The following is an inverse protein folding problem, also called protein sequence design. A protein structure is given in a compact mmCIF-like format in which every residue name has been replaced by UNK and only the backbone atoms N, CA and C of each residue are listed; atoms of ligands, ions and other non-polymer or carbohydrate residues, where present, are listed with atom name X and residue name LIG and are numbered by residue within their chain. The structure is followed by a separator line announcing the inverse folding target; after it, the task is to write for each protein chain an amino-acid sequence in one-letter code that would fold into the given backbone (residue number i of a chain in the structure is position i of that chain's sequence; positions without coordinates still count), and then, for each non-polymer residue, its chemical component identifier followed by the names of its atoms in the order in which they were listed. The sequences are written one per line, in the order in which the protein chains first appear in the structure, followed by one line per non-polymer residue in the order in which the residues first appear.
data_IF_181644539005
#
_entry.id   IF_181644539005
#
_cell.length_a   1.000
_cell.length_b   1.000
_cell.length_c   1.000
_cell.angle_alpha   90.00
_cell.angle_beta   90.00
_cell.angle_gamma   90.00
#
_symmetry.space_group_name_H-M   'P 1'
#
loop_
_entity.id
_entity.type
_entity.pdbx_description
1 polymer ?
#
# COMPACT_ATOMS: atom_id res chain seq x y z
N UNK A 1 6.68 80.21 64.44
CA UNK A 1 8.01 80.22 64.04
C UNK A 1 8.87 78.90 64.01
N UNK A 2 8.60 77.85 62.98
CA UNK A 2 9.28 76.79 62.68
C UNK A 2 8.49 75.29 63.83
N UNK A 3 8.03 74.71 63.21
CA UNK A 3 8.24 73.57 62.38
C UNK A 3 7.48 72.17 62.44
N UNK A 4 7.27 72.44 60.97
CA UNK A 4 5.89 71.16 60.46
C UNK A 4 7.19 70.01 60.40
N UNK A 5 5.86 68.55 61.34
CA UNK A 5 6.37 67.48 60.18
C UNK A 5 4.78 66.55 60.87
N UNK A 6 3.91 66.62 60.10
CA UNK A 6 2.26 65.56 60.45
C UNK A 6 2.67 63.96 60.67
N UNK A 7 1.95 63.55 61.13
CA UNK A 7 2.22 61.80 60.99
C UNK A 7 1.04 60.74 60.19
N UNK A 8 1.96 59.72 60.01
CA UNK A 8 1.28 58.63 59.61
C UNK A 8 -0.48 58.20 59.73
N UNK A 9 -1.00 58.57 59.04
CA UNK A 9 -2.31 58.05 59.23
C UNK A 9 -2.83 56.65 58.73
N UNK A 10 -3.20 55.52 58.94
CA UNK A 10 -3.33 54.14 58.73
C UNK A 10 -4.95 54.55 57.98
N UNK A 11 -5.19 54.26 56.85
CA UNK A 11 -6.73 54.02 56.66
C UNK A 11 -7.17 52.42 55.67
N UNK A 12 -7.90 51.69 56.81
CA UNK A 12 -8.05 50.76 55.50
C UNK A 12 -9.47 51.29 55.19
N UNK A 13 -9.80 51.08 53.52
CA UNK A 13 -10.95 50.55 52.97
C UNK A 13 -11.13 49.91 52.41
N UNK A 14 -12.52 49.36 52.34
CA UNK A 14 -13.14 48.00 51.92
C UNK A 14 -13.38 47.79 50.64
N UNK A 15 -13.16 46.96 49.78
CA UNK A 15 -13.60 46.39 48.61
C UNK A 15 -15.00 46.79 48.14
N UNK A 16 -14.81 47.33 46.73
CA UNK A 16 -16.24 47.22 46.02
C UNK A 16 -15.81 46.90 44.64
N UNK A 17 -16.23 45.83 44.31
CA UNK A 17 -16.07 45.31 42.68
C UNK A 17 -16.81 46.01 41.57
N UNK A 18 -15.83 46.34 40.64
CA UNK A 18 -16.24 45.96 39.33
C UNK A 18 -15.09 45.57 38.31
N UNK A 19 -15.91 44.88 37.55
CA UNK A 19 -15.92 44.17 36.63
C UNK A 19 -15.37 44.86 35.41
N UNK A 20 -14.21 44.68 34.89
CA UNK A 20 -13.99 44.79 33.42
C UNK A 20 -13.15 43.03 32.98
N UNK A 21 -13.72 42.72 31.77
CA UNK A 21 -13.34 41.48 31.20
C UNK A 21 -11.45 41.68 30.55
N UNK A 22 -11.18 41.00 31.37
CA UNK A 22 -10.08 40.39 30.37
C UNK A 22 -10.13 38.97 30.33
N UNK A 23 -10.24 38.55 29.22
CA UNK A 23 -10.45 37.15 28.81
C UNK A 23 -8.38 36.75 29.46
N UNK A 24 -7.77 36.51 30.15
CA UNK A 24 -6.49 35.71 30.35
C UNK A 24 -6.39 34.90 29.55
N UNK A 25 -5.22 34.76 28.50
CA UNK A 25 -4.84 33.60 27.98
C UNK A 25 -4.39 32.36 28.80
N UNK A 26 -5.35 31.29 28.93
CA UNK A 26 -4.84 30.17 29.77
C UNK A 26 -3.53 29.01 28.90
N UNK A 27 -2.38 29.38 29.27
CA UNK A 27 -1.40 28.47 29.14
C UNK A 27 -1.34 27.14 29.61
N UNK A 28 -2.61 26.64 28.86
CA UNK A 28 -2.38 24.70 29.79
C UNK A 28 -1.77 24.37 29.00
N UNK A 29 -0.61 24.31 28.93
CA UNK A 29 0.64 23.25 28.42
C UNK A 29 0.53 21.74 28.83
N UNK A 30 -0.17 21.53 29.17
CA UNK A 30 -0.72 19.83 29.41
C UNK A 30 -1.39 19.22 28.37
N UNK A 31 -1.21 18.75 27.50
CA UNK A 31 -1.51 17.58 26.23
C UNK A 31 -0.66 17.81 24.87
N UNK A 32 0.55 17.86 25.20
CA UNK A 32 1.31 17.25 24.41
C UNK A 32 2.57 16.23 24.53
N UNK A 33 1.98 15.52 25.38
CA UNK A 33 3.53 14.22 25.86
C UNK A 33 2.16 13.36 26.54
N UNK A 34 1.14 12.68 25.97
CA UNK A 34 0.49 11.29 25.97
C UNK A 34 -0.04 10.77 25.02
N UNK A 35 0.20 10.89 23.84
CA UNK A 35 -0.52 10.32 22.20
C UNK A 35 0.49 9.78 22.15
N UNK A 36 1.77 9.19 22.76
CA UNK A 36 2.34 8.10 21.64
C UNK A 36 1.96 6.34 23.15
N UNK A 37 1.60 6.38 23.50
CA UNK A 37 0.72 4.96 24.21
C UNK A 37 -0.73 4.58 23.75
N UNK A 38 -1.75 4.67 22.50
CA UNK A 38 -2.53 3.75 22.57
C UNK A 38 -2.36 2.58 21.43
N UNK A 39 -1.74 1.64 21.99
CA UNK A 39 -1.84 0.42 21.74
C UNK A 39 -3.29 0.74 21.10
N UNK A 40 -3.31 0.57 19.72
CA UNK A 40 -4.75 0.82 19.08
C UNK A 40 -5.10 -1.14 19.87
N UNK A 41 -6.18 -1.14 20.35
CA UNK A 41 -6.97 -2.57 20.62
C UNK A 41 -7.76 -2.95 19.46
N UNK A 42 -6.84 -3.40 18.10
CA UNK A 42 -7.59 -4.05 17.19
C UNK A 42 -7.83 -5.34 17.77
N UNK A 43 -9.11 -5.61 17.60
CA UNK A 43 -9.94 -6.83 17.82
C UNK A 43 -8.73 -7.98 17.08
N UNK A 44 -8.04 -8.05 17.37
CA UNK A 44 -7.41 -9.56 16.85
C UNK A 44 -8.34 -10.94 16.83
N UNK A 45 -8.39 -11.20 15.62
CA UNK A 45 -8.67 -12.20 15.65
C UNK A 45 -7.82 -13.46 15.77
N UNK A 46 -8.11 -14.16 16.51
CA UNK A 46 -6.89 -15.22 16.89
C UNK A 46 -6.81 -16.17 15.91
N UNK A 47 -5.82 -15.44 14.71
CA UNK A 47 -5.83 -16.02 13.84
C UNK A 47 -4.19 -15.49 13.40
N UNK A 48 -3.33 -16.81 12.35
CA UNK A 48 -2.61 -16.85 11.78
C UNK A 48 -2.26 -17.27 10.06
N UNK A 49 -1.92 -16.71 9.54
CA UNK A 49 -1.37 -16.98 8.20
C UNK A 49 -0.34 -17.96 8.11
N UNK A 50 0.09 -19.05 7.48
CA UNK A 50 0.42 -19.80 7.09
C UNK A 50 0.72 -19.72 5.99
N UNK A 51 1.86 -20.16 4.94
CA UNK A 51 2.75 -20.81 3.83
C UNK A 51 2.70 -22.36 3.91
N UNK A 52 2.39 -23.24 4.05
CA UNK A 52 2.98 -24.59 3.83
C UNK A 52 3.81 -24.86 2.63
N UNK A 53 4.94 -25.86 2.87
CA UNK A 53 6.07 -26.01 1.49
C UNK A 53 5.03 -26.92 0.66
N UNK A 54 5.58 -26.62 -0.72
CA UNK A 54 5.25 -27.00 -2.00
C UNK A 54 5.43 -28.56 -1.68
N UNK A 55 4.35 -29.56 -1.98
CA UNK A 55 3.95 -30.98 -2.21
C UNK A 55 3.36 -31.80 -1.07
N UNK A 56 2.99 -31.34 0.02
CA UNK A 56 2.29 -32.05 1.08
C UNK A 56 1.38 -32.35 0.77
N UNK A 57 0.71 -33.24 0.54
CA UNK A 57 -0.51 -34.20 0.78
C UNK A 57 -1.62 -32.70 1.85
N UNK A 58 -3.00 -33.69 1.28
CA UNK A 58 -3.92 -33.09 2.31
C UNK A 58 -4.06 -33.64 3.67
N UNK A 59 -3.96 -34.83 3.49
CA UNK A 59 -3.37 -35.60 4.89
C UNK A 59 -1.89 -34.65 5.57
N UNK A 60 -0.83 -35.17 5.31
CA UNK A 60 0.42 -33.96 5.79
C UNK A 60 0.10 -32.89 6.68
N UNK A 61 -0.72 -32.05 5.46
CA UNK A 61 -1.22 -30.93 6.08
C UNK A 61 -2.43 -31.06 7.26
N UNK A 62 -3.14 -32.01 7.08
CA UNK A 62 -4.05 -32.28 8.31
C UNK A 62 -3.53 -32.17 9.35
N UNK A 63 -2.64 -33.12 9.48
CA UNK A 63 -1.85 -33.63 10.42
C UNK A 63 -1.02 -32.96 11.31
N UNK A 64 -0.45 -31.56 10.37
CA UNK A 64 0.19 -30.18 10.72
C UNK A 64 -0.72 -29.49 11.33
N UNK A 65 -1.97 -29.16 11.10
CA UNK A 65 -3.11 -28.65 11.44
C UNK A 65 -3.36 -28.83 12.83
N UNK A 66 -3.34 -30.38 13.24
CA UNK A 66 -3.81 -30.90 14.71
C UNK A 66 -2.75 -30.58 15.27
N UNK A 67 -0.93 -30.83 14.87
CA UNK A 67 0.09 -30.58 15.87
C UNK A 67 -0.70 -28.90 16.50
N UNK A 68 -0.75 -28.28 15.55
CA UNK A 68 -1.03 -26.72 16.08
C UNK A 68 -2.50 -26.32 16.60
N UNK A 69 -3.30 -27.44 17.14
CA UNK A 69 -4.59 -27.31 17.71
C UNK A 69 -5.90 -26.04 16.95
N UNK A 70 -5.09 -26.08 15.33
CA UNK A 70 -6.50 -25.25 14.65
C UNK A 70 -7.88 -25.72 14.81
N UNK A 71 -8.94 -24.88 14.78
CA UNK A 71 -10.15 -24.72 14.79
C UNK A 71 -10.08 -25.33 13.80
N UNK A 72 -10.62 -24.20 12.92
CA UNK A 72 -10.67 -24.66 11.06
C UNK A 72 -9.58 -23.42 10.62
N UNK A 73 -9.62 -23.49 9.00
CA UNK A 73 -8.58 -22.88 8.59
C UNK A 73 -9.67 -21.91 7.13
N UNK A 74 -9.13 -21.40 6.94
CA UNK A 74 -9.50 -20.72 5.30
C UNK A 74 -8.07 -21.21 4.12
N UNK A 75 -8.77 -21.34 2.77
CA UNK A 75 -7.59 -21.62 2.00
C UNK A 75 -7.84 -20.25 0.93
N UNK A 76 -6.88 -20.22 0.52
CA UNK A 76 -6.97 -18.59 -0.56
C UNK A 76 -7.48 -19.34 -2.50
N UNK A 77 -8.79 -18.84 -2.28
CA UNK A 77 -9.07 -18.98 -3.49
C UNK A 77 -8.23 -18.55 -4.56
N UNK A 78 -8.33 -19.30 -5.10
CA UNK A 78 -7.55 -18.59 -6.38
C UNK A 78 -5.41 -18.16 -6.62
N UNK A 79 -5.32 -17.76 -5.50
CA UNK A 79 -3.91 -17.80 -5.14
C UNK A 79 -3.26 -19.00 -4.82
N UNK A 80 -2.14 -19.24 -4.30
CA UNK A 80 -1.59 -20.46 -3.55
C UNK A 80 -2.09 -20.89 -2.91
N UNK A 81 -2.45 -22.37 -3.33
CA UNK A 81 -3.39 -23.26 -2.72
C UNK A 81 -2.54 -23.66 -1.43
N UNK A 82 -1.12 -23.77 -1.07
CA UNK A 82 -0.15 -23.82 0.09
C UNK A 82 -0.58 -22.47 1.33
N UNK A 83 -1.58 -21.45 0.98
CA UNK A 83 -1.97 -20.26 1.84
C UNK A 83 -3.07 -20.80 2.56
N UNK A 84 -2.79 -20.44 3.59
CA UNK A 84 -4.00 -20.76 5.01
C UNK A 84 -4.39 -19.68 5.45
N UNK A 85 -5.38 -19.17 6.29
CA UNK A 85 -5.23 -18.53 7.40
C UNK A 85 -6.17 -19.69 8.32
N UNK A 86 -5.43 -19.54 9.77
CA UNK A 86 -6.15 -20.91 10.49
C UNK A 86 -6.23 -19.94 11.72
N UNK A 87 -7.05 -20.61 12.57
CA UNK A 87 -8.20 -19.54 13.18
C UNK A 87 -7.60 -20.50 14.70
N UNK A 88 -7.66 -20.15 15.84
CA UNK A 88 -7.57 -20.95 16.89
C UNK A 88 -8.71 -20.49 18.11
N UNK A 89 -8.99 -21.30 18.73
CA UNK A 89 -9.87 -21.35 20.26
C UNK A 89 -9.24 -20.61 20.93
N UNK A 90 -10.16 -19.77 21.81
CA UNK A 90 -9.94 -19.71 23.37
C UNK A 90 -10.13 -18.01 23.12
N UNK A 91 -9.23 -17.07 24.24
CA UNK A 91 -8.87 -16.26 24.60
C UNK A 91 -7.40 -15.78 24.58
N UNK A 92 -6.74 -15.88 23.30
CA UNK A 92 -5.37 -15.81 23.47
C UNK A 92 -4.90 -14.73 23.23
N UNK A 93 -3.82 -13.96 24.01
CA UNK A 93 -3.41 -12.87 24.09
C UNK A 93 -2.25 -12.75 22.83
N UNK A 94 -1.87 -11.34 22.43
CA UNK A 94 -0.55 -11.30 21.40
C UNK A 94 0.53 -11.96 21.50
N UNK A 95 0.67 -11.84 22.86
CA UNK A 95 2.12 -12.94 22.94
C UNK A 95 1.86 -14.47 22.86
N UNK A 96 1.11 -14.95 22.81
CA UNK A 96 0.50 -16.29 22.78
C UNK A 96 0.69 -16.64 21.13
N UNK A 97 -0.11 -15.31 20.60
CA UNK A 97 -0.17 -15.78 18.98
C UNK A 97 1.36 -15.55 18.47
N UNK A 98 2.11 -14.80 18.96
CA UNK A 98 3.45 -14.90 18.50
C UNK A 98 4.14 -15.76 18.89
N UNK A 99 4.05 -16.83 20.04
CA UNK A 99 4.68 -18.18 20.43
C UNK A 99 4.42 -19.03 19.29
N UNK A 100 3.01 -19.45 18.98
CA UNK A 100 2.57 -19.69 17.99
C UNK A 100 3.33 -19.37 16.61
N UNK A 101 3.55 -18.47 16.24
CA UNK A 101 3.98 -18.08 14.58
C UNK A 101 5.76 -18.46 14.80
N UNK A 102 6.11 -18.39 16.10
CA UNK A 102 7.70 -18.72 16.45
C UNK A 102 8.10 -20.20 15.73
N UNK A 103 7.23 -20.62 16.91
CA UNK A 103 6.95 -22.61 16.59
C UNK A 103 7.10 -22.79 15.27
N UNK A 104 5.96 -21.92 14.45
CA UNK A 104 5.08 -22.43 12.92
C UNK A 104 6.72 -22.29 12.05
N UNK A 105 7.26 -21.11 12.25
CA UNK A 105 8.89 -20.43 11.58
C UNK A 105 9.97 -21.53 11.56
N UNK A 106 9.89 -21.80 12.71
CA UNK A 106 10.85 -23.21 12.64
C UNK A 106 10.41 -24.44 12.13
N UNK A 107 9.32 -25.07 11.66
CA UNK A 107 8.35 -26.30 10.91
C UNK A 107 9.23 -26.02 9.57
N UNK A 108 9.56 -27.40 9.47
CA UNK A 108 10.24 -27.72 8.29
C UNK A 108 9.02 -27.83 7.19
N UNK A 109 7.66 -28.00 7.60
CA UNK A 109 7.04 -28.44 6.56
C UNK A 109 5.70 -26.73 6.20
N UNK A 110 6.86 -25.97 7.10
CA UNK A 110 6.06 -24.56 6.27
C UNK A 110 7.10 -23.60 5.60
N UNK A 111 7.00 -22.67 4.81
CA UNK A 111 7.72 -21.32 3.85
C UNK A 111 7.53 -20.75 4.83
N UNK A 112 6.26 -19.95 5.60
CA UNK A 112 6.65 -18.94 6.25
C UNK A 112 5.26 -18.89 7.31
N UNK A 113 5.03 -18.21 8.47
CA UNK A 113 4.57 -17.87 9.25
C UNK A 113 4.13 -16.74 9.89
N UNK A 114 3.16 -15.78 9.43
CA UNK A 114 2.77 -14.54 10.55
C UNK A 114 1.46 -14.30 11.48
N UNK A 115 1.33 -13.28 12.04
CA UNK A 115 -0.03 -12.73 12.59
C UNK A 115 -0.36 -12.42 11.53
N UNK A 116 -1.95 -12.58 11.04
CA UNK A 116 -2.55 -12.28 10.21
C UNK A 116 -3.12 -10.44 10.40
N UNK A 117 -2.34 -9.31 10.28
CA UNK A 117 -3.04 -8.14 11.48
C UNK A 117 -3.76 -7.28 9.78
N UNK A 118 -4.12 -6.03 10.26
CA UNK A 118 -4.76 -5.64 9.39
C UNK A 118 -4.11 -4.49 8.88
N UNK A 119 -3.66 -4.34 7.00
CA UNK A 119 -3.28 -2.75 7.00
C UNK A 119 -4.30 -1.86 5.89
N UNK A 120 -4.07 -1.10 6.31
CA UNK A 120 -4.92 -0.10 5.69
C UNK A 120 -4.25 0.91 4.70
N UNK A 121 -5.10 1.40 3.81
CA UNK A 121 -4.67 2.31 2.75
C UNK A 121 -4.95 4.16 3.09
N UNK A 122 -4.31 4.67 2.82
CA UNK A 122 -5.10 6.56 2.72
C UNK A 122 -6.01 6.66 2.39
N UNK A 123 -7.12 6.50 2.53
CA UNK A 123 -8.63 6.98 1.34
C UNK A 123 -9.07 8.79 1.87
N UNK A 124 -8.40 9.52 2.51
CA UNK A 124 -9.24 10.57 3.07
C UNK A 124 -9.01 11.64 2.17
N UNK A 125 -9.91 12.02 1.87
CA UNK A 125 -10.50 13.16 0.78
C UNK A 125 -10.47 12.28 -0.39
N UNK A 126 -11.11 11.07 -0.32
CA UNK A 126 -11.28 10.73 -1.78
C UNK A 126 -12.75 10.38 -1.49
N UNK A 127 -13.62 11.08 -2.52
CA UNK A 127 -14.78 10.55 -2.60
C UNK A 127 -15.50 9.79 -2.96
N UNK A 128 -15.93 8.60 -2.14
CA UNK A 128 -16.24 7.22 -2.98
C UNK A 128 -17.46 7.41 -3.96
N UNK A 129 -16.89 6.50 -5.14
CA UNK A 129 -17.76 6.49 -5.81
C UNK A 129 -19.71 5.92 -5.73
N UNK A 130 -20.52 6.43 -6.99
CA UNK A 130 -21.89 5.93 -6.39
C UNK A 130 -21.72 4.45 -6.97
N UNK A 131 -22.06 3.64 -5.86
CA UNK A 131 -22.68 2.39 -5.51
C UNK A 131 -23.61 2.02 -6.68
N UNK A 132 -24.24 2.76 -6.91
CA UNK A 132 -25.48 2.56 -8.56
C UNK A 132 -25.03 2.58 -9.53
N UNK A 133 -23.59 3.56 -9.77
CA UNK A 133 -23.13 3.42 -11.21
C UNK A 133 -22.01 2.10 -11.32
N UNK A 134 -21.78 1.52 -10.26
CA UNK A 134 -20.87 -0.01 -10.20
C UNK A 134 -22.18 -0.27 -10.82
N UNK A 135 -23.37 -0.55 -10.53
CA UNK A 135 -24.10 -1.54 -11.29
C UNK A 135 -24.80 -1.34 -12.51
N UNK A 136 -23.86 -0.51 -13.13
CA UNK A 136 -23.33 -0.73 -14.91
C UNK A 136 -22.19 -1.25 -15.08
N UNK A 137 -21.29 -1.62 -14.51
CA UNK A 137 -20.76 -2.90 -14.41
C UNK A 137 -21.47 -3.86 -15.12
N UNK A 138 -22.82 -4.02 -15.23
CA UNK A 138 -23.03 -5.08 -15.93
C UNK A 138 -23.46 -5.02 -17.42
N UNK A 139 -22.69 -6.27 -17.85
CA UNK A 139 -22.90 -6.81 -19.31
C UNK A 139 -21.89 -6.13 -20.12
N UNK A 140 -20.75 -5.87 -20.64
CA UNK A 140 -20.32 -6.89 -21.99
C UNK A 140 -18.99 -5.50 -22.44
N UNK A 141 -18.86 -4.09 -21.65
CA UNK A 141 -18.23 -3.03 -22.50
C UNK A 141 -16.63 -3.18 -21.35
N UNK A 142 -16.18 -4.44 -20.99
CA UNK A 142 -14.77 -3.56 -20.59
C UNK A 142 -14.23 -3.23 -21.72
N UNK A 143 -13.70 -2.68 -21.39
CA UNK A 143 -12.19 -2.19 -21.87
C UNK A 143 -10.74 -3.01 -21.92
N UNK A 144 -10.93 -4.39 -22.21
CA UNK A 144 -10.03 -5.44 -22.53
C UNK A 144 -9.16 -5.66 -23.48
N UNK A 145 -8.28 -5.41 -23.37
CA UNK A 145 -6.95 -5.48 -24.43
C UNK A 145 -6.71 -6.98 -24.82
N UNK A 146 -7.46 -7.12 -26.07
CA UNK A 146 -7.99 -8.48 -26.93
C UNK A 146 -6.92 -8.82 -28.05
N UNK A 147 -6.10 -8.07 -28.00
CA UNK A 147 -4.51 -8.10 -29.07
C UNK A 147 -4.07 -9.37 -29.13
N UNK A 148 -3.46 -10.01 -29.95
CA UNK A 148 -2.86 -11.50 -29.82
C UNK A 148 -1.64 -11.25 -29.41
N UNK A 149 -0.90 -10.79 -29.21
CA UNK A 149 0.73 -10.57 -28.59
C UNK A 149 0.17 -9.25 -27.52
N UNK A 150 0.19 -9.68 -26.25
CA UNK A 150 0.89 -8.69 -24.97
C UNK A 150 2.00 -8.72 -24.64
N UNK A 151 2.71 -7.60 -24.97
CA UNK A 151 4.02 -7.42 -24.47
C UNK A 151 4.33 -7.38 -23.04
N UNK A 152 3.50 -6.42 -22.41
CA UNK A 152 3.74 -6.87 -20.45
C UNK A 152 2.57 -6.87 -19.63
N UNK A 153 2.37 -6.97 -18.98
CA UNK A 153 1.50 -7.28 -18.11
C UNK A 153 1.63 -6.68 -16.46
N UNK A 154 0.91 -5.80 -16.26
CA UNK A 154 1.39 -5.00 -14.72
C UNK A 154 -0.11 -5.50 -14.10
N UNK A 155 0.13 -6.05 -12.68
CA UNK A 155 -0.75 -6.47 -11.64
C UNK A 155 -0.52 -4.93 -10.90
N UNK A 156 -2.00 -5.14 -10.41
CA UNK A 156 -2.07 -3.58 -9.39
C UNK A 156 -2.75 -4.35 -8.33
N UNK A 157 -2.23 -4.89 -6.59
CA UNK A 157 -2.88 -4.86 -5.98
C UNK A 157 -3.00 -3.92 -4.80
N UNK A 158 -4.55 -3.50 -4.94
CA UNK A 158 -5.10 -2.84 -4.33
C UNK A 158 -6.90 -2.28 -3.67
N UNK A 159 -7.35 -1.48 -4.24
CA UNK A 159 -9.03 -1.56 -3.79
C UNK A 159 -9.64 -1.84 -5.05
N UNK A 160 -8.82 -1.93 -6.14
CA UNK A 160 -9.80 -2.29 -7.36
C UNK A 160 -9.55 -1.82 -8.55
N UNK A 161 -10.39 -1.65 -9.43
CA UNK A 161 -10.23 -0.77 -10.30
C UNK A 161 -11.98 -0.22 -11.18
N UNK A 162 -12.34 0.93 -11.48
CA UNK A 162 -13.63 1.47 -12.06
C UNK A 162 -12.79 1.45 -13.29
N UNK A 163 -13.54 0.47 -14.57
CA UNK A 163 -12.87 -0.03 -15.18
C UNK A 163 -13.27 1.28 -16.58
N UNK A 164 -14.87 1.80 -16.04
CA UNK A 164 -15.44 3.00 -16.69
C UNK A 164 -15.05 4.42 -16.89
N UNK A 165 -13.54 4.93 -15.38
CA UNK A 165 -13.15 5.81 -15.45
C UNK A 165 -12.80 6.26 -16.72
N UNK A 166 -13.17 7.51 -17.22
CA UNK A 166 -13.10 8.24 -18.52
C UNK A 166 -11.78 8.66 -19.18
N UNK A 167 -11.01 8.63 -18.25
CA UNK A 167 -9.51 8.58 -18.70
C UNK A 167 -9.12 7.59 -18.87
N UNK A 168 -9.05 6.82 -19.13
CA UNK A 168 -9.12 5.24 -19.48
C UNK A 168 -9.53 5.31 -20.90
N UNK A 169 -9.04 5.88 -22.17
CA UNK A 169 -9.32 5.96 -23.23
C UNK A 169 -9.35 4.57 -24.55
N UNK A 170 -8.49 3.69 -24.45
CA UNK A 170 -8.28 2.82 -24.92
C UNK A 170 -8.70 1.43 -24.47
N UNK A 171 -8.51 0.29 -24.91
CA UNK A 171 -8.77 -1.27 -24.23
C UNK A 171 -7.21 -1.50 -23.47
N UNK A 172 -7.62 -1.65 -22.20
CA UNK A 172 -6.17 -1.81 -21.54
C UNK A 172 -6.30 -3.59 -20.27
N UNK A 173 -7.67 -3.71 -19.93
CA UNK A 173 -7.64 -4.47 -18.68
C UNK A 173 -7.30 -5.90 -19.37
N UNK A 174 -6.94 -6.71 -18.50
CA UNK A 174 -6.13 -8.03 -18.61
C UNK A 174 -7.49 -8.99 -19.36
N UNK A 175 -7.34 -9.29 -20.46
CA UNK A 175 -8.03 -10.16 -20.63
C UNK A 175 -8.52 -11.75 -20.28
N UNK A 176 -8.86 -12.68 -19.58
CA UNK A 176 -8.52 -14.47 -19.16
C UNK A 176 -9.41 -14.92 -20.47
N UNK A 177 -10.21 -14.14 -21.56
CA UNK A 177 -10.63 -15.68 -22.65
C UNK A 177 -9.98 -16.51 -22.84
N UNK A 178 -11.19 -17.12 -23.01
CA UNK A 178 -9.77 -18.80 -23.17
C UNK A 178 -9.02 -19.51 -22.43
N UNK A 179 -8.63 -18.98 -21.10
CA UNK A 179 -7.46 -19.63 -20.62
C UNK A 179 -7.78 -20.68 -19.55
N UNK A 180 -7.42 -21.62 -19.38
CA UNK A 180 -7.98 -22.75 -18.63
C UNK A 180 -7.59 -22.83 -17.31
N UNK A 181 -6.84 -22.08 -16.83
CA UNK A 181 -6.56 -21.87 -15.29
C UNK A 181 -7.02 -20.41 -14.82
N UNK A 182 -8.52 -20.46 -15.01
CA UNK A 182 -9.47 -18.79 -14.66
C UNK A 182 -9.68 -19.29 -13.08
N UNK A 183 -9.77 -18.09 -12.50
CA UNK A 183 -9.93 -17.81 -10.98
C UNK A 183 -11.87 -18.25 -11.12
N UNK A 184 -12.43 -19.28 -11.15
CA UNK A 184 -13.55 -19.37 -11.35
C UNK A 184 -13.78 -18.40 -12.85
N UNK A 185 -14.72 -17.92 -12.95
CA UNK A 185 -15.43 -16.73 -13.43
C UNK A 185 -15.14 -15.47 -14.13
N UNK A 186 -13.62 -15.61 -13.62
CA UNK A 186 -12.64 -14.20 -13.89
C UNK A 186 -12.57 -13.79 -15.09
N UNK A 187 -12.63 -11.99 -14.94
CA UNK A 187 -13.32 -11.72 -16.05
C UNK A 187 -11.82 -10.95 -16.66
N UNK A 188 -11.19 -9.76 -16.12
CA UNK A 188 -10.24 -9.16 -15.85
C UNK A 188 -9.36 -8.46 -14.56
N UNK A 189 -9.42 -9.89 -14.16
CA UNK A 189 -9.08 -9.19 -12.32
C UNK A 189 -9.65 -10.46 -11.21
N UNK A 190 -9.30 -10.45 -10.28
CA UNK A 190 -10.55 -10.74 -8.90
C UNK A 190 -10.70 -10.07 -8.00
N UNK A 191 -11.70 -10.37 -7.13
CA UNK A 191 -11.76 -9.31 -6.32
C UNK A 191 -11.63 -10.35 -4.46
N UNK A 192 -10.91 -10.22 -3.91
CA UNK A 192 -10.53 -11.00 -2.92
C UNK A 192 -11.43 -10.75 -1.51
N UNK A 193 -11.70 -8.96 -1.99
CA UNK A 193 -12.46 -8.88 -0.16
C UNK A 193 -14.04 -10.11 -0.39
N UNK A 194 -14.64 -10.51 -1.66
CA UNK A 194 -15.66 -10.52 -1.36
C UNK A 194 -15.83 -12.05 -2.39
N UNK A 195 -14.56 -12.28 -3.04
CA UNK A 195 -14.42 -13.84 -3.57
C UNK A 195 -15.14 -14.01 -4.73
N UNK A 196 -15.04 -12.94 -5.84
CA UNK A 196 -15.78 -13.00 -7.05
C UNK A 196 -14.71 -12.32 -8.48
N UNK A 197 -15.06 -12.08 -9.73
CA UNK A 197 -15.04 -11.78 -10.51
C UNK A 197 -15.28 -10.70 -10.60
N UNK A 198 -15.71 -9.62 -9.36
CA UNK A 198 -15.91 -8.19 -9.94
C UNK A 198 -14.85 -7.47 -8.83
N UNK A 199 -13.82 -6.86 -9.45
CA UNK A 199 -12.85 -6.26 -8.64
C UNK A 199 -12.90 -4.93 -8.95
N UNK A 200 -13.96 -4.23 -8.44
CA UNK A 200 -14.69 -2.60 -8.77
C UNK A 200 -13.85 -2.03 -7.86
N UNK A 201 -14.16 -1.29 -8.07
CA UNK A 201 -13.10 -0.17 -6.81
C UNK A 201 -14.26 0.54 -6.38
N UNK A 202 -14.92 0.57 -5.26
CA UNK A 202 -15.36 1.14 -4.43
C UNK A 202 -14.86 1.97 -3.12
N UNK A 203 -13.64 1.85 -3.10
CA UNK A 203 -12.59 2.65 -2.49
C UNK A 203 -12.18 4.55 -2.86
N UNK A 204 -12.25 3.88 -4.30
CA UNK A 204 -11.32 5.27 -5.56
C UNK A 204 -10.01 4.99 -5.35
N UNK A 205 -9.24 4.48 -4.66
CA UNK A 205 -7.52 4.37 -4.29
C UNK A 205 -7.15 4.05 -5.87
N UNK A 206 -7.38 2.18 -6.03
CA UNK A 206 -6.88 1.33 -7.50
C UNK A 206 -7.35 2.02 -8.18
N UNK A 207 -8.02 3.16 -8.63
CA UNK A 207 -8.80 3.59 -9.57
C UNK A 207 -7.57 4.96 -9.86
N UNK A 208 -6.95 5.55 -8.95
CA UNK A 208 -6.04 6.18 -9.16
C UNK A 208 -4.41 5.96 -9.34
N UNK A 209 -4.59 4.77 -8.69
CA UNK A 209 -3.07 4.13 -8.92
C UNK A 209 -3.13 3.62 -10.29
N UNK A 210 -3.97 2.45 -10.50
CA UNK A 210 -4.59 2.45 -12.19
C UNK A 210 -4.13 3.59 -13.33
N UNK A 211 -4.92 4.54 -13.13
CA UNK A 211 -4.79 5.22 -13.87
C UNK A 211 -3.46 5.65 -14.12
N UNK A 212 -2.38 5.98 -13.11
CA UNK A 212 -1.29 6.57 -13.22
C UNK A 212 -0.28 5.56 -14.13
N UNK A 213 -0.51 4.05 -13.40
CA UNK A 213 0.21 3.33 -14.39
C UNK A 213 -0.50 3.51 -15.98
N UNK A 214 -1.90 3.36 -16.49
CA UNK A 214 -2.41 3.81 -17.35
C UNK A 214 -1.80 4.63 -18.31
N UNK A 215 -1.56 6.03 -17.86
CA UNK A 215 -0.91 7.58 -18.41
C UNK A 215 0.45 7.27 -19.08
N UNK A 216 0.84 6.13 -18.12
CA UNK A 216 2.65 6.46 -18.59
C UNK A 216 3.08 5.03 -19.71
N UNK A 217 1.90 4.09 -19.41
CA UNK A 217 1.95 3.13 -20.89
C UNK A 217 1.02 3.79 -22.11
N UNK A 218 0.20 4.54 -22.14
CA UNK A 218 -0.70 4.58 -23.13
C UNK A 218 -0.47 4.98 -24.36
N UNK A 219 0.43 5.91 -24.82
CA UNK A 219 1.39 6.70 -25.22
C UNK A 219 2.66 5.47 -25.38
N UNK A 220 2.66 4.50 -25.04
CA UNK A 220 4.58 3.73 -24.85
C UNK A 220 4.02 3.21 -26.56
N UNK A 221 5.14 2.35 -27.05
CA UNK A 221 4.89 1.05 -28.43
C UNK A 221 4.28 -0.31 -27.76
N UNK A 222 4.46 -0.40 -26.08
CA UNK A 222 3.93 -1.90 -25.89
C UNK A 222 2.60 -2.08 -25.72
N UNK A 223 1.91 -3.21 -26.02
CA UNK A 223 0.99 -3.84 -26.10
C UNK A 223 0.82 -3.89 -24.54
N UNK A 224 0.02 -3.61 -23.54
CA UNK A 224 0.16 -3.76 -22.41
C UNK A 224 -1.20 -3.86 -21.76
N UNK A 225 -1.28 -5.19 -20.88
CA UNK A 225 -2.71 -5.37 -19.96
C UNK A 225 -2.09 -4.82 -18.62
N UNK A 226 -3.49 -4.29 -17.76
CA UNK A 226 -3.60 -4.30 -16.02
C UNK A 226 -4.59 -5.32 -15.72
N UNK A 227 -4.10 -5.89 -14.91
CA UNK A 227 -4.40 -6.96 -13.68
C UNK A 227 -5.01 -6.61 -12.31
N UNK A 228 -6.14 -6.15 -12.31
CA UNK A 228 -6.46 -5.94 -10.75
C UNK A 228 -6.77 -7.05 -9.71
N UNK A 229 -6.21 -7.46 -8.64
CA UNK A 229 -6.36 -7.64 -7.69
C UNK A 229 -6.62 -7.14 -6.43
N UNK A 230 -8.31 -6.68 -6.60
CA UNK A 230 -8.89 -6.16 -5.05
C UNK A 230 -8.91 -6.96 -4.37
N UNK A 231 -7.99 -6.37 -2.87
CA UNK A 231 -7.43 -6.69 -1.65
C UNK A 231 -7.81 -5.47 -0.66
N UNK A 232 -8.25 -4.62 -0.94
CA UNK A 232 -8.55 -3.63 0.06
C UNK A 232 -10.27 -3.20 -0.26
N UNK A 233 -11.05 -3.49 1.16
CA UNK A 233 -12.25 -3.33 1.40
C UNK A 233 -12.72 -1.47 0.67
N UNK A 234 -13.64 -1.14 0.76
CA UNK A 234 -14.54 0.18 1.00
C UNK A 234 -14.11 1.40 1.26
N UNK A 235 -13.30 0.56 3.08
CA UNK A 235 -13.08 1.39 3.83
C UNK A 235 -11.37 1.73 3.98
N UNK A 236 -10.93 1.27 3.09
CA UNK A 236 -9.46 0.93 2.35
C UNK A 236 -8.83 -0.38 3.66
N UNK A 237 -9.37 -0.50 3.62
CA UNK A 237 -9.07 -2.38 5.19
C UNK A 237 -8.42 -3.43 4.28
N UNK A 238 -7.36 -4.32 4.43
CA UNK A 238 -7.14 -5.16 4.22
C UNK A 238 -6.17 -5.89 4.99
N UNK A 239 -6.65 -7.66 5.60
CA UNK A 239 -6.19 -8.10 5.89
C UNK A 239 -4.92 -8.90 5.54
N UNK A 240 -3.43 -9.18 6.15
CA UNK A 240 -2.49 -9.81 5.39
C UNK A 240 -2.32 -11.02 4.59
N UNK A 241 -3.22 -12.13 4.84
CA UNK A 241 -3.97 -12.95 4.11
C UNK A 241 -4.75 -12.79 2.82
N UNK A 242 -5.31 -11.45 2.91
CA UNK A 242 -6.61 -11.05 1.94
C UNK A 242 -5.34 -10.56 0.63
N UNK A 243 -4.35 -9.83 1.25
CA UNK A 243 -3.21 -9.39 0.56
C UNK A 243 -2.20 -10.64 -0.35
N UNK A 244 -1.98 -11.29 0.64
CA UNK A 244 -0.88 -12.40 0.12
C UNK A 244 -2.19 -13.33 -0.78
N UNK A 245 -3.07 -13.59 -0.73
CA UNK A 245 -3.88 -14.42 -1.77
C UNK A 245 -3.92 -13.43 -2.79
N UNK A 246 -3.97 -12.12 -3.20
CA UNK A 246 -4.07 -11.41 -4.28
C UNK A 246 -2.79 -10.99 -4.90
N UNK A 247 -1.73 -11.62 -3.94
CA UNK A 247 -0.18 -11.27 -4.53
C UNK A 247 -0.09 -12.94 -5.20
N UNK A 248 -0.36 -13.78 -4.82
CA UNK A 248 0.18 -15.29 -4.92
C UNK A 248 -0.88 -15.36 -6.34
N UNK A 249 -1.86 -14.60 -6.64
CA UNK A 249 -2.90 -14.73 -7.74
C UNK A 249 -2.00 -14.06 -9.08
N UNK A 250 -1.36 -12.67 -8.44
CA UNK A 250 -0.39 -11.94 -9.82
C UNK A 250 0.41 -12.88 -10.25
N UNK A 251 1.30 -13.34 -9.21
CA UNK A 251 2.73 -14.40 -9.26
C UNK A 251 1.96 -15.80 -10.24
N UNK A 252 0.88 -16.36 -9.95
CA UNK A 252 -0.01 -17.37 -10.66
C UNK A 252 -0.23 -17.15 -12.03
N UNK A 253 -0.64 -15.44 -12.28
CA UNK A 253 -0.79 -15.20 -13.48
C UNK A 253 0.51 -14.43 -14.31
N UNK A 254 1.66 -14.50 -14.00
CA UNK A 254 2.41 -14.25 -14.78
C UNK A 254 2.88 -12.93 -14.89
N UNK A 255 2.73 -12.07 -14.12
CA UNK A 255 2.45 -10.41 -14.79
C UNK A 255 3.81 -10.26 -14.49
N UNK A 256 4.01 -9.04 -15.43
CA UNK A 256 5.74 -8.66 -15.16
C UNK A 256 6.19 -7.59 -14.06
N UNK A 257 5.26 -6.96 -14.27
CA UNK A 257 5.22 -5.43 -13.19
C UNK A 257 4.37 -5.93 -12.13
N UNK A 258 4.67 -5.40 -10.37
CA UNK A 258 3.79 -5.98 -9.50
C UNK A 258 3.48 -4.73 -8.66
N UNK A 259 2.42 -3.31 -8.80
CA UNK A 259 2.21 -2.18 -8.09
C UNK A 259 1.69 -2.46 -6.80
N UNK A 260 2.32 -2.20 -5.77
CA UNK A 260 2.03 -2.08 -4.28
C UNK A 260 2.06 -1.02 -3.52
N UNK A 261 0.76 -0.20 -3.65
CA UNK A 261 0.77 1.16 -3.33
C UNK A 261 0.10 1.43 -2.04
N UNK A 262 0.31 0.56 -1.05
CA UNK A 262 0.66 0.20 0.77
C UNK A 262 2.03 -0.19 1.09
N UNK A 263 1.61 0.04 2.44
CA UNK A 263 2.39 -0.56 3.53
C UNK A 263 2.23 -0.79 4.96
N UNK A 264 2.87 -1.23 5.56
CA UNK A 264 2.81 -0.91 6.92
C UNK A 264 4.29 -1.13 7.59
N UNK A 265 4.60 -1.36 8.81
CA UNK A 265 6.00 -0.65 9.66
C UNK A 265 6.45 -1.66 10.31
N UNK A 266 7.63 -1.65 10.45
CA UNK A 266 8.29 -2.66 11.77
C UNK A 266 8.65 -4.77 11.42
N UNK A 267 7.23 -5.19 11.51
CA UNK A 267 7.13 -6.33 11.10
C UNK A 267 6.97 -6.81 9.49
N UNK A 268 8.50 -7.35 9.54
CA UNK A 268 8.03 -8.42 8.19
C UNK A 268 7.03 -9.57 7.97
N UNK A 269 6.67 -10.05 6.90
CA UNK A 269 5.93 -11.00 6.60
C UNK A 269 6.62 -11.56 6.22
N UNK A 270 7.17 -13.27 6.64
CA UNK A 270 7.74 -14.39 6.09
C UNK A 270 7.16 -14.89 5.04
N UNK A 271 5.88 -15.07 5.30
CA UNK A 271 5.28 -15.60 3.45
C UNK A 271 5.04 -14.73 2.58
N UNK A 272 4.95 -13.36 2.83
CA UNK A 272 5.23 -12.77 1.90
C UNK A 272 6.35 -12.64 0.82
N UNK A 273 7.54 -12.74 2.36
CA UNK A 273 9.03 -12.75 1.82
C UNK A 273 9.19 -14.02 0.72
N UNK A 274 8.37 -15.04 1.42
CA UNK A 274 8.54 -16.41 0.59
C UNK A 274 8.23 -16.42 -0.70
N UNK A 275 6.72 -15.51 -0.78
CA UNK A 275 7.08 -15.06 -2.22
C UNK A 275 7.64 -14.59 -3.35
N UNK A 276 8.26 -13.18 -2.75
CA UNK A 276 9.36 -12.67 -3.01
C UNK A 276 10.12 -13.13 -3.61
N UNK A 277 10.69 -14.25 -2.53
CA UNK A 277 11.64 -14.61 -3.35
C UNK A 277 11.42 -15.65 -4.56
N UNK A 278 10.53 -16.41 -4.43
CA UNK A 278 9.73 -16.81 -5.48
C UNK A 278 10.44 -16.35 -7.34
N UNK A 279 9.64 -15.22 -7.16
CA UNK A 279 9.38 -14.41 -8.11
C UNK A 279 11.34 -13.57 -8.45
N UNK A 280 11.49 -13.22 -7.70
CA UNK A 280 12.74 -12.24 -7.36
C UNK A 280 13.45 -12.84 -9.17
N UNK A 281 13.36 -13.23 -9.68
CA UNK A 281 14.45 -13.33 -11.21
C UNK A 281 13.20 -12.80 -12.24
N UNK A 282 12.52 -12.73 -12.28
CA UNK A 282 11.46 -12.33 -12.98
C UNK A 282 10.39 -11.38 -12.93
N UNK A 283 9.84 -10.70 -12.32
CA UNK A 283 8.32 -10.16 -11.59
C UNK A 283 8.94 -9.01 -10.96
N UNK A 284 8.94 -7.69 -11.29
CA UNK A 284 9.58 -6.44 -10.52
C UNK A 284 8.84 -5.99 -9.89
N UNK A 285 8.82 -5.27 -8.54
CA UNK A 285 7.69 -5.28 -8.05
C UNK A 285 8.40 -3.51 -7.31
N UNK A 286 7.27 -2.39 -7.72
CA UNK A 286 7.08 -1.17 -7.44
C UNK A 286 6.22 -1.19 -6.06
N UNK A 287 7.44 -0.80 -5.01
CA UNK A 287 6.74 -0.82 -3.37
C UNK A 287 6.47 0.73 -3.38
N UNK A 288 5.54 1.42 -2.72
CA UNK A 288 5.55 2.90 -2.53
C UNK A 288 6.36 2.77 -0.64
N UNK A 289 7.60 3.64 -0.39
CA UNK A 289 7.63 4.58 0.36
C UNK A 289 7.37 4.51 1.80
N UNK A 290 6.14 4.84 1.80
CA UNK A 290 5.49 5.32 2.69
C UNK A 290 5.01 6.80 2.89
N UNK A 291 4.07 7.44 3.97
CA UNK A 291 3.97 8.52 3.57
C UNK A 291 3.80 9.24 5.16
N UNK A 292 4.56 9.03 5.65
CA UNK A 292 4.84 9.72 7.12
C UNK A 292 6.09 10.41 7.54
N UNK A 293 6.92 10.83 6.23
CA UNK A 293 7.90 11.18 6.33
C UNK A 293 9.48 10.39 7.28
N UNK A 294 9.11 9.39 7.20
CA UNK A 294 10.09 8.71 8.04
C UNK A 294 11.18 7.96 7.92
N UNK A 295 12.31 7.84 8.31
CA UNK A 295 13.57 6.97 7.23
C UNK A 295 13.41 5.74 7.58
N UNK A 296 13.11 4.87 6.76
CA UNK A 296 12.91 3.61 6.66
C UNK A 296 14.38 2.76 6.81
N UNK A 297 15.10 3.02 6.62
CA UNK A 297 16.35 2.54 7.59
C UNK A 297 16.52 2.45 9.00
N UNK A 298 15.39 3.46 9.83
CA UNK A 298 15.53 3.38 11.20
C UNK A 298 14.30 2.40 11.47
N UNK A 299 12.96 2.70 11.22
CA UNK A 299 11.69 2.09 10.91
C UNK A 299 11.34 1.40 9.51
N UNK A 300 11.71 0.26 9.44
CA UNK A 300 11.73 -0.39 8.17
C UNK A 300 9.72 -0.69 7.79
N UNK A 301 9.51 0.20 6.55
CA UNK A 301 8.18 -0.52 5.93
C UNK A 301 8.20 -1.22 4.67
N UNK A 302 6.92 -1.59 4.98
CA UNK A 302 7.36 -3.27 4.42
C UNK A 302 5.99 -2.89 3.50
N UNK A 303 5.73 -3.28 1.88
CA UNK A 303 7.34 -3.84 1.08
C UNK A 303 8.02 -3.67 0.84
N UNK A 304 8.58 -2.20 0.68
CA UNK A 304 9.24 -1.21 0.30
C UNK A 304 10.70 -1.51 0.83
N UNK A 305 11.15 -2.01 2.16
CA UNK A 305 12.13 -2.29 2.77
C UNK A 305 12.75 -4.03 2.91
N UNK A 306 11.95 -4.40 2.00
CA UNK A 306 12.44 -6.00 1.58
C UNK A 306 13.84 -5.53 1.00
N UNK A 307 14.73 -6.54 0.64
CA UNK A 307 16.25 -6.29 0.51
C UNK A 307 16.24 -7.03 -1.37
N UNK A 308 15.43 -7.33 -1.65
CA UNK A 308 15.35 -8.66 -2.77
C UNK A 308 15.45 -7.38 -4.01
N UNK A 309 16.15 -8.00 -5.11
CA UNK A 309 16.84 -6.94 -6.01
C UNK A 309 15.33 -7.04 -6.79
N UNK A 310 14.23 -7.55 -6.71
CA UNK A 310 13.41 -7.57 -7.48
C UNK A 310 12.18 -6.56 -6.88
N UNK A 311 12.38 -5.76 -5.95
CA UNK A 311 11.75 -4.70 -5.49
C UNK A 311 12.51 -2.91 -5.61
N UNK A 312 11.51 -2.14 -6.31
CA UNK A 312 11.80 -0.47 -6.25
C UNK A 312 10.81 0.19 -5.18
N UNK A 313 11.44 0.58 -4.26
CA UNK A 313 11.05 1.33 -3.79
C UNK A 313 11.12 2.77 -4.01
N UNK A 314 9.75 3.00 -4.16
CA UNK A 314 9.35 4.65 -4.66
C UNK A 314 9.11 6.07 -3.68
N UNK A 315 9.87 6.71 -3.65
CA UNK A 315 9.54 7.48 -2.74
C UNK A 315 8.87 9.20 -3.70
N UNK A 316 8.12 9.98 -3.18
CA UNK A 316 7.44 10.91 -3.69
C UNK A 316 8.35 12.26 -3.49
N UNK A 317 8.54 13.04 -4.47
CA UNK A 317 9.34 14.16 -4.76
C UNK A 317 8.00 15.53 -5.06
N UNK A 318 8.72 16.36 -4.90
CA UNK A 318 7.98 17.52 -5.47
C UNK A 318 8.58 18.27 -6.70
N UNK A 319 7.12 19.08 -7.15
CA UNK A 319 7.36 19.64 -8.33
C UNK A 319 8.53 20.82 -8.79
N UNK A 320 9.55 21.26 -8.08
CA UNK A 320 10.51 21.67 -8.56
C UNK A 320 11.83 21.24 -8.71
N UNK A 321 12.54 22.09 -9.78
CA UNK A 321 13.72 21.91 -10.19
C UNK A 321 14.94 22.72 -9.58
N UNK A 322 16.14 21.89 -9.01
CA UNK A 322 15.99 20.54 -8.89
C UNK A 322 14.98 20.17 -7.79
N UNK A 323 14.24 18.97 -7.75
CA UNK A 323 13.34 18.24 -6.83
C UNK A 323 13.91 18.23 -5.60
N UNK A 324 13.10 17.95 -4.57
CA UNK A 324 12.81 17.82 -2.75
C UNK A 324 11.82 16.51 -2.39
N UNK A 325 12.61 16.01 -1.44
CA UNK A 325 11.93 15.15 -1.29
C UNK A 325 10.79 15.46 -0.34
N UNK A 326 9.23 15.18 -0.33
CA UNK A 326 8.53 16.20 0.48
C UNK A 326 8.25 16.10 1.86
N UNK A 327 8.94 16.63 2.51
CA UNK A 327 9.09 16.70 4.10
C UNK A 327 8.66 17.76 4.81
N UNK A 328 8.17 17.66 6.10
CA UNK A 328 7.32 18.80 6.56
C UNK A 328 5.80 19.08 7.12
N UNK A 329 5.38 19.63 6.98
CA UNK A 329 3.82 19.72 7.79
C UNK A 329 2.75 18.63 7.17
N UNK A 330 3.54 18.49 5.83
CA UNK A 330 2.23 17.52 5.51
C UNK A 330 3.13 16.27 4.87
N UNK A 331 4.10 15.70 5.10
CA UNK A 331 5.04 14.62 5.27
C UNK A 331 4.41 13.16 4.63
N UNK A 332 4.85 13.45 3.28
CA UNK A 332 4.59 12.48 2.44
C UNK A 332 5.47 11.53 1.83
N UNK A 333 7.05 11.73 2.31
CA UNK A 333 7.93 11.07 1.44
C UNK A 333 8.75 10.63 2.80
N UNK A 334 8.58 9.46 3.01
CA UNK A 334 9.54 8.33 3.87
C UNK A 334 11.02 8.27 3.01
N UNK A 335 11.73 8.25 3.29
CA UNK A 335 13.14 7.89 3.19
C UNK A 335 13.64 7.09 3.62
N UNK A 336 15.36 6.97 3.06
CA UNK A 336 16.30 6.14 3.21
C UNK A 336 17.25 5.83 2.40
N UNK A 337 19.11 5.75 3.19
CA UNK A 337 19.80 6.12 1.85
C UNK A 337 19.86 4.10 1.75
N UNK A 338 19.47 3.18 2.57
CA UNK A 338 19.45 2.20 1.85
C UNK A 338 18.50 1.26 1.50
N UNK A 339 17.33 1.97 1.57
CA UNK A 339 15.97 1.25 1.89
C UNK A 339 14.88 1.91 0.79
N UNK A 340 15.44 3.06 0.26
CA UNK A 340 14.06 3.70 -0.88
C UNK A 340 15.29 4.27 -1.98
N UNK A 341 14.72 3.56 -2.80
CA UNK A 341 15.83 3.26 -4.13
C UNK A 341 15.59 5.13 -5.08
N UNK A 342 14.20 5.16 -5.60
CA UNK A 342 14.28 6.49 -6.60
C UNK A 342 12.99 7.13 -6.03
N UNK A 343 12.97 8.65 -6.21
CA UNK A 343 11.57 9.11 -6.00
C UNK A 343 11.41 9.51 -7.48
N UNK A 344 9.76 9.90 -7.22
CA UNK A 344 9.23 10.04 -7.92
C UNK A 344 8.22 11.48 -7.77
N UNK A 345 7.77 12.23 -8.81
CA UNK A 345 6.80 13.64 -8.57
C UNK A 345 5.21 12.69 -7.87
N UNK A 346 4.96 12.85 -6.56
CA UNK A 346 3.88 12.83 -5.75
C UNK A 346 3.39 13.81 -4.97
N UNK A 347 4.18 15.41 -5.32
CA UNK A 347 2.49 16.10 -4.79
C UNK A 347 2.41 17.03 -5.42
N UNK A 348 0.86 16.91 -4.84
CA UNK A 348 0.34 18.01 -5.67
C UNK A 348 -0.06 17.57 -7.74
N UNK A 349 -0.58 15.99 -7.82
CA UNK A 349 -0.53 15.49 -9.04
C UNK A 349 -2.04 15.32 -9.45
N UNK A 350 -2.26 16.06 -10.72
CA UNK A 350 -3.78 16.90 -11.57
C UNK A 350 -4.60 14.96 -11.44
N UNK A 351 -5.37 14.10 -10.70
CA UNK A 351 -6.46 13.72 -11.26
C UNK A 351 -7.83 14.42 -11.19
N UNK A 352 -8.58 13.84 -12.88
CA UNK A 352 -9.91 14.51 -13.21
C UNK A 352 -10.60 13.46 -12.50
N UNK A 353 -11.96 13.84 -11.58
CA UNK A 353 -13.23 13.36 -11.44
C UNK A 353 -14.36 13.95 -12.64
N UNK A 354 -15.24 13.04 -12.40
CA UNK A 354 -16.75 13.07 -13.71
C UNK A 354 -16.87 14.27 -13.60
N UNK A 355 -16.87 15.45 -12.24
CA UNK A 355 -17.66 16.52 -11.97
C UNK A 355 -16.55 17.84 -12.97
N UNK A 356 -17.52 18.26 -13.57
CA UNK A 356 -16.71 20.18 -14.45
C UNK A 356 -16.24 20.79 -14.05
N UNK A 357 -15.31 20.28 -12.53
CA UNK A 357 -15.03 21.00 -11.51
C UNK A 357 -13.28 21.70 -11.53
N UNK A 358 -12.66 20.84 -12.57
CA UNK A 358 -11.45 20.59 -13.24
C UNK A 358 -10.58 19.67 -11.90
N UNK A 359 -9.14 19.88 -12.09
CA UNK A 359 -8.53 17.93 -11.31
C UNK A 359 -8.62 18.57 -10.22
N UNK A 360 -8.86 17.69 -9.09
CA UNK A 360 -8.26 17.51 -8.06
C UNK A 360 -6.77 17.16 -8.05
N UNK A 361 -6.27 17.81 -7.25
CA UNK A 361 -4.82 17.66 -7.01
C UNK A 361 -4.29 16.57 -5.50
N UNK A 362 -4.02 15.59 -5.68
CA UNK A 362 -3.96 14.42 -4.81
C UNK A 362 -2.36 14.38 -4.97
N UNK A 363 -1.66 13.29 -3.21
CA UNK A 363 -0.38 13.67 -3.43
C UNK A 363 -0.42 11.98 -2.39
N UNK A 364 0.77 11.57 -2.45
CA UNK A 364 0.99 10.46 -2.01
C UNK A 364 2.01 9.52 -3.08
N UNK A 365 2.81 8.69 -2.07
CA UNK A 365 4.23 7.29 -2.70
C UNK A 365 3.15 6.43 -3.65
N UNK A 366 1.89 6.20 -2.79
CA UNK A 366 0.94 5.45 -3.58
C UNK A 366 0.97 5.98 -5.47
N UNK A 367 0.97 7.03 -5.88
CA UNK A 367 0.86 7.46 -7.36
C UNK A 367 2.37 7.89 -7.32
N UNK A 368 3.55 8.02 -6.90
CA UNK A 368 4.82 7.82 -7.56
C UNK A 368 5.09 6.55 -7.74
N UNK A 369 4.91 5.75 -6.80
CA UNK A 369 5.11 4.57 -7.13
C UNK A 369 4.26 3.69 -8.52
N UNK A 370 3.07 3.99 -8.81
CA UNK A 370 2.00 3.98 -9.96
C UNK A 370 2.45 4.52 -11.16
N UNK A 371 3.52 5.83 -11.24
CA UNK A 371 4.05 6.15 -12.39
C UNK A 371 5.33 5.23 -13.11
N UNK A 372 5.85 4.93 -11.31
CA UNK A 372 6.93 4.68 -11.61
C UNK A 372 6.39 2.81 -12.14
N UNK A 373 6.02 2.37 -11.78
CA UNK A 373 5.16 0.89 -12.32
C UNK A 373 4.76 1.18 -14.04
N UNK A 374 3.88 2.05 -14.48
CA UNK A 374 3.76 2.45 -15.70
C UNK A 374 4.86 2.68 -16.64
N UNK A 375 6.21 3.12 -16.29
CA UNK A 375 7.18 4.22 -16.74
C UNK A 375 8.66 2.45 -16.46
N UNK A 376 8.70 1.46 -15.70
CA UNK A 376 8.93 0.51 -15.46
C UNK A 376 8.41 -0.66 -16.61
N UNK A 377 7.13 -0.78 -17.02
CA UNK A 377 6.76 -1.96 -17.24
C UNK A 377 7.19 -1.26 -18.85
N UNK A 378 7.04 -0.31 -19.53
CA UNK A 378 7.48 0.51 -20.58
C UNK A 378 9.04 -0.12 -21.23
N UNK A 379 9.63 -0.08 -19.96
CA UNK A 379 11.12 -0.47 -20.49
C UNK A 379 11.25 -1.88 -20.75
N UNK A 380 10.32 -3.28 -19.75
CA UNK A 380 10.02 -4.14 -20.25
C UNK A 380 10.49 -4.90 -21.65
N UNK A 381 11.49 -5.78 -21.99
CA UNK A 381 11.78 -6.53 -22.87
C UNK A 381 11.42 -7.90 -22.62
N UNK A 382 11.20 -8.88 -23.48
CA UNK A 382 11.22 -10.28 -23.11
C UNK A 382 12.57 -10.85 -23.26
N UNK A 383 12.57 -11.92 -22.12
CA UNK A 383 13.55 -12.13 -21.45
C UNK A 383 14.79 -11.32 -20.87
N UNK A 384 14.61 -10.14 -20.52
CA UNK A 384 15.51 -9.35 -19.82
C UNK A 384 15.23 -10.12 -17.86
N UNK A 385 16.49 -9.92 -17.83
CA UNK A 385 16.62 -9.73 -16.30
C UNK A 385 16.29 -9.34 -15.20
N UNK A 386 15.86 -8.87 -13.77
CA UNK A 386 15.67 -7.94 -13.04
C UNK A 386 17.02 -6.93 -12.46
N UNK A 387 17.83 -7.67 -12.99
CA UNK A 387 19.47 -6.50 -12.41
C UNK A 387 19.27 -5.95 -14.02
N UNK A 388 19.08 -6.65 -15.08
CA UNK A 388 19.41 -5.52 -16.44
C UNK A 388 18.29 -4.77 -16.68
N UNK A 389 16.96 -5.24 -16.16
CA UNK A 389 15.52 -4.23 -15.64
C UNK A 389 16.09 -3.09 -15.37
N UNK A 390 16.44 -3.07 -13.78
CA UNK A 390 16.67 -2.51 -13.17
C UNK A 390 17.51 -1.32 -12.93
N UNK A 391 19.03 -2.18 -14.22
CA UNK A 391 19.92 -1.00 -14.63
C UNK A 391 19.61 0.04 -15.99
N UNK A 392 18.73 -0.22 -16.56
CA UNK A 392 17.56 0.18 -17.47
C UNK A 392 16.96 1.36 -16.56
N UNK A 393 16.34 1.10 -15.47
CA UNK A 393 15.59 2.30 -14.68
C UNK A 393 16.63 3.45 -14.36
N UNK A 394 17.96 3.06 -13.43
CA UNK A 394 18.88 3.51 -13.06
C UNK A 394 19.43 4.48 -14.46
N UNK A 395 19.39 4.15 -15.81
CA UNK A 395 20.08 4.76 -16.63
C UNK A 395 19.23 5.92 -16.85
N UNK A 396 17.76 6.05 -17.04
CA UNK A 396 16.33 6.80 -17.13
C UNK A 396 16.36 8.15 -16.18
N UNK A 397 17.05 7.92 -14.82
CA UNK A 397 16.84 8.59 -13.30
C UNK A 397 18.02 9.98 -13.91
N UNK A 398 17.49 10.56 -13.20
CA UNK A 398 18.09 11.95 -13.22
C UNK A 398 19.17 11.99 -11.82
N UNK A 399 20.24 12.19 -11.60
CA UNK A 399 20.56 12.43 -10.17
C UNK A 399 20.14 13.74 -9.85
N UNK A 400 19.93 13.77 -8.28
CA UNK A 400 19.62 15.15 -8.05
C UNK A 400 20.59 15.19 -6.42
N UNK A 401 21.21 16.56 -6.05
CA UNK A 401 21.95 16.24 -4.67
C UNK A 401 20.88 16.77 -3.49
N UNK A 402 19.94 17.17 -4.15
CA UNK A 402 18.52 17.64 -2.84
C UNK A 402 17.74 16.35 -2.26
N UNK A 403 18.42 14.95 -2.88
CA UNK A 403 17.56 13.73 -2.55
C UNK A 403 18.25 12.77 -2.47
N UNK A 404 19.54 13.44 -1.56
CA UNK A 404 21.32 12.38 -0.89
C UNK A 404 20.21 11.75 0.39
N UNK A 405 19.06 11.70 0.86
CA UNK A 405 18.35 10.86 1.62
C UNK A 405 17.93 9.32 1.22
N UNK A 406 17.82 9.47 -0.22
CA UNK A 406 17.68 8.06 -0.97
C UNK A 406 18.55 7.54 -1.54
N UNK A 407 18.42 6.33 -1.58
CA UNK A 407 20.00 5.07 -2.60
C UNK A 407 20.53 5.79 -3.67
N UNK A 408 19.61 6.00 -4.52
CA UNK A 408 20.45 6.47 -5.70
C UNK A 408 20.69 8.19 -5.66
N UNK A 409 19.94 8.91 -4.69
CA UNK A 409 19.93 9.95 -5.01
C UNK A 409 19.60 10.58 -6.59
N UNK A 410 18.46 9.91 -6.90
CA UNK A 410 18.16 10.34 -8.30
C UNK A 410 16.64 9.81 -8.17
N UNK A 411 16.29 10.82 -9.33
CA UNK A 411 14.14 10.74 -9.37
C UNK A 411 14.13 10.31 -11.40
N UNK A 412 12.60 9.68 -11.67
CA UNK A 412 12.43 9.70 -12.96
C UNK A 412 11.41 11.03 -12.97
N UNK A 413 11.51 11.63 -14.33
CA UNK A 413 10.75 12.67 -14.42
C UNK A 413 9.09 12.16 -15.57
N UNK A 414 8.71 11.70 -14.83
CA UNK A 414 7.12 11.52 -14.82
C UNK A 414 6.11 11.80 -15.01
#
# INVERSE_FOLDING_TARGET
MIKYFLPILLLFIVISCQNNEFEEVNFNNENALSKSRSADKQEQENTVVIRFKKGLSDTEKAIVRAKYNVLYFEVCSCGDPELENWFFSGNLTFADLEEKVLSMESDTDMEGADLNFKITIDISGISKPNVNAQREVSVGNFKKNTLDKIDVVVGVLDSGINPSYFKFTKPFLFDSTGMNDTCGNEIFGWNFVNNNNAPIDDSGHGTRVSYFIYEQLINSPKNFQILPAKVFDINGSSSLFTINCGFSYLIKRKVNVINMSFGWKNNPSSVMKSYINEIEEYILINASAGNLGENNDAIPHYPSSYKNNNILAVTAIDNTIPPNLVLGSISLSNYGENSVDIGVKGLGIPFYTSSNNGPVFISGTSYSSAKASGFNASLYKTGMSINEWYHEILQHSIPSSNLNLIKHSAYLEL
#
